data_IF_807441327076
#
_entry.id   IF_807441327076
#
_cell.length_a   1.000
_cell.length_b   1.000
_cell.length_c   1.000
_cell.angle_alpha   90.00
_cell.angle_beta   90.00
_cell.angle_gamma   90.00
#
_symmetry.space_group_name_H-M   'P 1'
#
loop_
_entity.id
_entity.type
_entity.pdbx_description
1 polymer ?
#
# COMPACT_ATOMS: atom_id res chain seq x y z
N UNK A 1 -24.39 13.81 -17.93
CA UNK A 1 -23.69 12.54 -18.49
C UNK A 1 -24.65 11.78 -18.46
N UNK A 2 -25.23 10.33 -18.80
CA UNK A 2 -26.12 9.27 -18.75
C UNK A 2 -25.08 8.67 -17.42
N UNK A 3 -26.06 7.78 -16.51
CA UNK A 3 -25.22 6.95 -15.92
C UNK A 3 -24.79 5.76 -15.95
N UNK A 4 -25.27 5.58 -17.15
CA UNK A 4 -24.94 4.60 -18.23
C UNK A 4 -23.55 4.44 -18.59
N UNK A 5 -23.63 5.55 -19.31
CA UNK A 5 -22.25 5.49 -20.31
C UNK A 5 -21.18 6.31 -19.02
N UNK A 6 -20.72 7.20 -18.33
CA UNK A 6 -20.36 6.88 -16.74
C UNK A 6 -19.77 5.43 -16.63
N UNK A 7 -20.35 4.81 -16.22
CA UNK A 7 -19.74 3.22 -15.65
C UNK A 7 -19.30 2.47 -17.15
N UNK A 8 -19.70 2.85 -18.40
CA UNK A 8 -18.91 2.29 -19.64
C UNK A 8 -17.77 2.91 -19.74
N UNK A 9 -17.38 3.93 -19.46
CA UNK A 9 -16.51 4.79 -19.45
C UNK A 9 -15.58 4.50 -18.47
N UNK A 10 -16.12 4.50 -17.12
CA UNK A 10 -15.20 3.72 -16.14
C UNK A 10 -14.49 2.36 -16.26
N UNK A 11 -15.57 1.22 -16.99
CA UNK A 11 -15.25 -0.09 -16.94
C UNK A 11 -13.98 0.47 -18.22
N UNK A 12 -13.83 0.95 -19.03
CA UNK A 12 -13.29 1.14 -20.39
C UNK A 12 -12.03 1.61 -19.76
N UNK A 13 -11.54 2.32 -18.94
CA UNK A 13 -10.70 3.05 -18.08
C UNK A 13 -9.62 2.06 -16.84
N UNK A 14 -10.50 0.78 -16.59
CA UNK A 14 -9.80 -0.05 -15.55
C UNK A 14 -8.85 -1.26 -15.82
N UNK A 15 -8.83 -1.23 -17.36
CA UNK A 15 -7.53 -1.93 -17.57
C UNK A 15 -6.27 -1.42 -17.68
N UNK A 16 -6.37 0.29 -17.64
CA UNK A 16 -5.34 1.01 -17.28
C UNK A 16 -4.85 2.01 -15.85
N UNK A 17 -5.64 1.22 -15.39
CA UNK A 17 -5.53 1.47 -13.38
C UNK A 17 -3.99 1.60 -13.13
N UNK A 18 -3.41 0.86 -13.52
CA UNK A 18 -2.00 0.68 -12.59
C UNK A 18 -0.93 1.52 -14.31
N UNK A 19 -1.08 1.82 -15.06
CA UNK A 19 -0.20 2.69 -16.03
C UNK A 19 0.62 3.49 -15.07
N UNK A 20 -0.07 4.10 -14.42
CA UNK A 20 0.68 5.38 -13.59
C UNK A 20 1.29 4.86 -12.36
N UNK A 21 1.20 4.00 -12.36
CA UNK A 21 2.23 3.57 -11.13
C UNK A 21 3.04 2.81 -11.89
N UNK A 22 3.02 1.83 -12.82
CA UNK A 22 4.07 1.19 -13.92
C UNK A 22 5.21 2.23 -14.31
N UNK A 23 4.52 3.38 -14.73
CA UNK A 23 5.49 4.43 -15.30
C UNK A 23 6.52 4.95 -14.22
N UNK A 24 5.56 5.43 -12.81
CA UNK A 24 6.80 5.94 -12.03
C UNK A 24 7.85 5.07 -11.54
N UNK A 25 7.62 3.81 -11.20
CA UNK A 25 7.81 2.45 -10.89
C UNK A 25 8.97 2.07 -12.23
N UNK A 26 8.75 2.44 -13.00
CA UNK A 26 9.98 2.68 -14.68
C UNK A 26 11.02 3.81 -14.61
N UNK A 27 10.46 4.59 -14.61
CA UNK A 27 11.05 6.17 -14.38
C UNK A 27 11.99 5.75 -13.06
N UNK A 28 11.48 5.47 -12.13
CA UNK A 28 12.65 5.13 -11.25
C UNK A 28 13.24 4.50 -11.02
N UNK A 29 13.09 3.28 -11.55
CA UNK A 29 14.66 2.63 -11.71
C UNK A 29 15.33 2.91 -12.82
N UNK A 30 14.98 3.38 -14.02
CA UNK A 30 15.58 4.07 -14.56
C UNK A 30 16.71 5.41 -14.16
N UNK A 31 16.12 6.09 -13.02
CA UNK A 31 17.34 7.14 -12.20
C UNK A 31 18.31 6.75 -11.68
N UNK A 32 17.49 5.58 -10.97
CA UNK A 32 18.78 5.03 -10.43
C UNK A 32 20.09 3.94 -10.39
N UNK A 33 19.85 3.60 -11.85
CA UNK A 33 20.53 3.70 -12.82
C UNK A 33 21.89 4.63 -12.89
N UNK A 34 21.35 5.48 -12.90
CA UNK A 34 22.24 6.68 -13.24
C UNK A 34 23.43 7.62 -11.91
N UNK A 35 22.99 6.95 -10.92
CA UNK A 35 23.35 7.70 -9.80
C UNK A 35 24.37 6.91 -9.24
N UNK A 36 25.56 6.95 -8.64
CA UNK A 36 26.47 5.83 -8.22
C UNK A 36 26.60 6.20 -6.62
N UNK A 37 25.84 7.26 -5.84
CA UNK A 37 26.90 7.73 -4.80
C UNK A 37 25.49 7.82 -3.90
N UNK A 38 25.76 7.37 -2.73
CA UNK A 38 25.01 7.41 -1.52
C UNK A 38 23.83 6.02 -1.07
N UNK A 39 24.50 5.07 -1.28
CA UNK A 39 23.76 3.94 -0.61
C UNK A 39 23.88 3.79 0.60
N UNK A 40 22.63 4.45 1.25
CA UNK A 40 21.79 4.76 2.64
C UNK A 40 20.55 4.83 2.60
N UNK A 41 19.28 4.41 2.98
CA UNK A 41 18.06 4.92 3.47
C UNK A 41 17.55 4.34 2.36
N UNK A 42 16.59 3.71 1.87
CA UNK A 42 15.66 2.63 1.23
C UNK A 42 14.25 2.49 1.55
N UNK A 43 13.36 3.14 1.31
CA UNK A 43 12.41 2.18 1.86
C UNK A 43 11.77 1.05 0.82
N UNK A 44 11.60 0.04 1.84
CA UNK A 44 11.01 -1.37 0.96
C UNK A 44 9.52 -1.02 0.24
N UNK A 45 9.15 -1.25 -0.70
CA UNK A 45 7.55 -1.61 -1.09
C UNK A 45 6.75 -2.22 -0.01
N UNK A 46 7.46 -3.57 0.35
CA UNK A 46 7.38 -3.83 1.73
C UNK A 46 6.95 -3.04 2.73
N UNK A 47 5.99 -2.24 3.00
CA UNK A 47 5.59 -1.76 4.22
C UNK A 47 5.53 -2.59 5.35
N UNK A 48 6.57 -3.60 5.32
CA UNK A 48 6.26 -4.75 6.40
C UNK A 48 7.90 -4.29 7.32
N UNK A 49 7.30 -4.47 8.45
CA UNK A 49 8.28 -4.19 9.57
C UNK A 49 8.90 -5.72 9.70
N UNK A 50 10.35 -6.05 9.41
CA UNK A 50 10.80 -7.41 9.80
C UNK A 50 11.82 -7.56 10.44
N UNK A 51 11.95 -8.56 11.00
CA UNK A 51 12.80 -8.84 12.02
C UNK A 51 13.91 -9.85 11.73
N UNK A 52 14.72 -9.09 11.45
CA UNK A 52 16.53 -9.69 11.14
C UNK A 52 16.63 -10.15 12.33
N UNK A 53 16.74 -11.20 12.87
CA UNK A 53 17.90 -11.58 14.00
C UNK A 53 19.38 -12.12 13.64
N UNK A 54 20.32 -11.99 14.51
CA UNK A 54 21.79 -12.49 14.33
C UNK A 54 22.10 -13.36 15.89
N UNK A 55 22.04 -14.43 15.73
CA UNK A 55 22.30 -15.54 17.35
C UNK A 55 20.94 -15.04 17.95
N UNK A 56 21.61 -15.45 19.26
CA UNK A 56 20.27 -15.22 20.61
C UNK A 56 20.12 -13.75 21.07
N UNK A 57 21.45 -12.58 20.35
CA UNK A 57 21.04 -11.69 21.23
C UNK A 57 20.67 -10.24 20.27
N UNK A 58 20.72 -10.63 18.62
CA UNK A 58 20.37 -9.20 17.94
C UNK A 58 19.35 -8.88 18.67
N UNK A 59 19.33 -7.45 18.15
CA UNK A 59 18.32 -6.32 18.49
C UNK A 59 17.30 -6.24 16.94
N UNK A 60 15.65 -6.50 17.39
CA UNK A 60 14.72 -5.81 16.24
C UNK A 60 15.21 -5.07 14.89
N UNK A 61 15.07 -4.50 13.94
CA UNK A 61 15.42 -3.82 13.03
C UNK A 61 13.82 -3.65 12.53
N UNK A 62 13.06 -3.23 13.13
CA UNK A 62 12.07 -2.71 13.19
C UNK A 62 11.71 -1.52 11.89
N UNK A 63 10.74 -1.22 10.85
CA UNK A 63 11.02 -0.65 9.68
C UNK A 63 9.99 0.80 10.02
N UNK A 64 10.36 1.57 10.82
CA UNK A 64 9.24 2.58 11.50
C UNK A 64 9.96 3.60 10.86
N UNK A 65 9.22 4.61 10.44
CA UNK A 65 9.37 5.76 9.76
C UNK A 65 9.94 6.93 10.71
N UNK A 66 10.93 6.39 11.14
CA UNK A 66 12.18 7.40 10.84
C UNK A 66 13.47 7.46 11.34
N UNK A 67 13.73 6.15 11.85
CA UNK A 67 15.19 5.69 12.28
C UNK A 67 15.56 4.55 11.43
N UNK A 68 16.28 3.98 10.96
CA UNK A 68 16.97 2.63 10.23
C UNK A 68 18.20 3.24 11.02
N UNK A 69 18.42 2.36 11.88
CA UNK A 69 20.05 1.92 12.25
C UNK A 69 19.97 0.59 12.01
N UNK A 70 20.86 0.86 11.17
CA UNK A 70 21.48 -0.96 10.42
C UNK A 70 21.80 -1.09 11.70
N UNK A 71 21.10 -2.41 12.69
CA UNK A 71 21.83 -2.75 13.55
C UNK A 71 23.21 -3.98 13.19
N UNK A 72 23.98 -3.07 13.80
CA UNK A 72 25.57 -3.90 13.53
C UNK A 72 25.50 -4.97 14.52
N UNK A 73 25.99 -5.83 14.12
CA UNK A 73 26.56 -7.18 14.82
C UNK A 73 27.52 -7.93 14.87
N UNK A 74 28.57 -8.29 16.03
CA UNK A 74 29.93 -8.42 16.36
C UNK A 74 29.48 -9.97 16.25
N UNK A 75 30.42 -10.49 15.40
CA UNK A 75 30.96 -11.70 15.15
C UNK A 75 31.33 -12.88 16.46
N UNK A 76 30.49 -13.65 17.22
CA UNK A 76 30.86 -14.31 17.88
C UNK A 76 32.51 -14.75 18.37
N UNK A 77 32.89 -15.34 18.98
CA UNK A 77 34.51 -15.90 18.89
C UNK A 77 34.32 -17.44 18.92
N UNK A 78 32.97 -17.91 18.79
CA UNK A 78 33.15 -19.24 18.02
C UNK A 78 31.54 -19.65 17.59
N UNK A 79 31.33 -20.59 16.44
CA UNK A 79 30.21 -20.69 16.17
C UNK A 79 29.91 -19.64 14.86
N UNK A 80 28.94 -20.19 14.00
CA UNK A 80 28.07 -19.21 12.95
C UNK A 80 27.38 -18.20 13.32
N UNK A 81 27.30 -17.52 12.67
CA UNK A 81 26.14 -16.12 12.95
C UNK A 81 24.75 -17.12 11.66
N UNK A 82 23.77 -17.03 12.67
CA UNK A 82 22.25 -17.41 12.19
C UNK A 82 21.49 -15.99 11.55
N UNK A 83 21.56 -16.20 10.51
CA UNK A 83 20.56 -14.89 9.91
C UNK A 83 18.60 -15.22 9.97
N UNK A 84 18.02 -14.83 10.91
CA UNK A 84 16.58 -15.01 10.79
C UNK A 84 15.85 -14.37 10.15
N UNK A 85 14.41 -14.15 9.22
CA UNK A 85 13.94 -13.10 8.35
C UNK A 85 12.69 -13.80 8.55
N UNK A 86 11.90 -12.86 9.28
CA UNK A 86 10.05 -12.81 9.69
C UNK A 86 9.50 -11.95 9.30
N UNK A 87 8.29 -11.95 9.30
CA UNK A 87 7.13 -10.49 9.47
C UNK A 87 7.33 -10.07 11.34
N UNK A 88 7.13 -8.93 11.01
CA UNK A 88 6.70 -8.02 12.25
C UNK A 88 5.16 -8.95 12.91
N UNK A 89 4.75 -10.03 13.65
CA UNK A 89 3.94 -10.27 13.77
C UNK A 89 3.75 -10.70 15.13
N UNK A 90 2.51 -11.21 15.92
CA UNK A 90 2.56 -12.01 17.30
C UNK A 90 2.35 -13.22 16.95
N UNK A 91 2.70 -13.70 15.34
CA UNK A 91 3.35 -15.09 15.57
C UNK A 91 4.24 -15.16 14.34
N UNK A 92 4.81 -15.67 14.73
CA UNK A 92 6.06 -17.05 13.76
C UNK A 92 6.10 -17.09 12.28
N UNK A 93 5.76 -15.92 11.63
CA UNK A 93 5.74 -15.95 10.11
C UNK A 93 6.89 -15.74 9.20
N UNK A 94 7.66 -16.87 9.35
CA UNK A 94 8.94 -17.01 8.43
C UNK A 94 8.59 -16.10 6.99
N UNK A 95 9.49 -15.47 6.84
CA UNK A 95 9.81 -14.64 5.43
C UNK A 95 11.62 -15.20 4.50
N UNK A 96 11.09 -16.17 3.78
CA UNK A 96 12.21 -17.33 3.32
C UNK A 96 12.36 -16.92 1.61
N UNK A 97 13.03 -17.26 0.98
CA UNK A 97 13.57 -17.45 -0.08
C UNK A 97 13.99 -15.89 -0.33
N UNK A 98 14.61 -15.17 0.32
CA UNK A 98 15.47 -13.66 0.55
C UNK A 98 16.93 -14.33 0.12
N UNK A 99 18.11 -13.19 -0.71
CA UNK A 99 18.68 -13.21 -0.56
C UNK A 99 19.08 -12.15 0.27
N UNK A 100 20.24 -12.30 1.43
CA UNK A 100 20.76 -11.18 1.80
C UNK A 100 22.53 -10.85 1.96
N UNK A 101 22.58 -10.18 1.66
CA UNK A 101 24.26 -9.01 2.02
C UNK A 101 24.41 -8.99 3.29
N UNK A 102 25.73 -9.90 3.65
CA UNK A 102 26.13 -9.28 4.94
C UNK A 102 27.39 -8.45 4.62
N UNK A 103 27.63 -7.39 5.15
CA UNK A 103 28.70 -6.23 5.02
C UNK A 103 28.93 -5.88 6.10
N UNK A 104 30.57 -6.67 5.74
CA UNK A 104 31.87 -6.11 6.71
C UNK A 104 31.79 -4.60 7.15
N UNK A 105 31.50 -4.50 8.61
CA UNK A 105 31.20 -2.65 8.80
C UNK A 105 33.04 -1.89 8.17
N UNK A 106 34.02 -3.23 8.44
CA UNK A 106 35.29 -2.58 8.14
C UNK A 106 35.65 -2.99 6.57
N UNK A 107 36.08 -2.02 5.70
CA UNK A 107 36.36 -2.46 4.64
C UNK A 107 35.16 -2.75 3.20
N UNK A 108 33.86 -3.13 4.45
CA UNK A 108 32.84 -2.80 3.35
C UNK A 108 32.93 -4.49 2.56
N UNK A 109 33.68 -5.16 2.42
CA UNK A 109 33.62 -6.39 1.93
C UNK A 109 31.89 -7.48 2.27
N UNK A 110 31.52 -7.73 0.82
CA UNK A 110 30.23 -8.30 1.06
C UNK A 110 30.04 -9.66 0.86
N UNK A 111 29.89 -10.79 1.39
CA UNK A 111 29.36 -11.86 0.97
C UNK A 111 27.21 -12.31 1.21
N UNK A 112 27.31 -12.63 0.27
CA UNK A 112 25.39 -12.82 -0.20
C UNK A 112 25.11 -14.06 0.86
N UNK A 113 24.44 -14.34 1.11
CA UNK A 113 23.94 -15.50 1.77
C UNK A 113 22.03 -15.55 1.68
N UNK A 114 21.93 -16.83 0.87
CA UNK A 114 19.97 -17.01 0.49
C UNK A 114 19.88 -17.47 1.96
N UNK A 115 18.71 -16.92 2.31
CA UNK A 115 17.57 -17.77 3.04
C UNK A 115 16.72 -18.45 2.60
N UNK A 116 17.09 -19.78 3.76
CA UNK A 116 15.88 -20.88 3.11
C UNK A 116 14.03 -20.36 3.18
N UNK A 117 13.77 -21.34 3.23
CA UNK A 117 11.75 -20.87 3.05
C UNK A 117 11.56 -20.51 4.07
N UNK A 118 12.54 -21.28 5.68
CA UNK A 118 11.76 -20.69 7.11
C UNK A 118 12.45 -19.64 6.99
N UNK A 119 13.25 -18.89 6.50
CA UNK A 119 13.80 -17.36 6.41
C UNK A 119 15.27 -17.49 7.40
N UNK A 120 15.80 -18.25 7.23
CA UNK A 120 16.95 -18.91 7.50
C UNK A 120 18.26 -18.79 7.13
N UNK A 121 19.12 -18.58 7.62
CA UNK A 121 20.41 -18.32 6.79
C UNK A 121 21.49 -18.97 8.17
N UNK A 122 22.65 -18.80 6.99
CA UNK A 122 24.03 -18.51 7.77
C UNK A 122 25.60 -18.43 7.66
N UNK A 123 25.80 -17.81 8.11
CA UNK A 123 27.29 -16.70 8.13
C UNK A 123 28.33 -17.13 8.56
N UNK A 124 29.43 -17.12 7.99
CA UNK A 124 30.81 -17.56 8.81
C UNK A 124 31.84 -16.07 8.82
N UNK A 125 31.46 -15.41 9.73
CA UNK A 125 32.58 -14.32 9.54
C UNK A 125 33.57 -14.61 9.97
N UNK A 126 34.61 -13.22 10.60
CA UNK A 126 36.16 -12.92 11.19
C UNK A 126 35.70 -12.93 12.59
N UNK A 127 36.12 -13.97 13.60
CA UNK A 127 35.73 -13.48 15.17
C UNK A 127 35.97 -12.35 15.55
N UNK A 128 35.26 -11.31 16.33
CA UNK A 128 35.14 -10.05 17.03
C UNK A 128 35.23 -8.99 16.18
N UNK A 129 35.03 -9.10 14.75
CA UNK A 129 34.87 -8.33 13.52
C UNK A 129 33.00 -7.92 13.66
N UNK A 130 32.72 -6.71 12.70
CA UNK A 130 31.15 -6.11 12.48
C UNK A 130 30.80 -6.71 11.21
N UNK A 131 29.86 -6.82 11.16
CA UNK A 131 29.30 -6.63 10.04
C UNK A 131 27.53 -6.27 10.07
N UNK A 132 27.05 -5.88 8.91
CA UNK A 132 25.63 -5.24 8.43
C UNK A 132 24.68 -6.52 7.99
N UNK A 133 23.27 -6.78 8.16
CA UNK A 133 23.25 -7.43 7.32
C UNK A 133 21.92 -6.78 6.21
N UNK A 134 22.14 -6.32 4.79
CA UNK A 134 21.45 -5.60 4.56
C UNK A 134 20.70 -6.51 3.23
N UNK A 135 19.30 -6.26 2.53
CA UNK A 135 18.67 -7.16 1.91
C UNK A 135 19.35 -6.82 0.89
N UNK A 136 19.36 -8.18 -0.35
CA UNK A 136 20.24 -8.25 -1.41
C UNK A 136 19.68 -6.89 -2.71
N UNK A 137 20.54 -6.22 -2.93
CA UNK A 137 20.06 -5.00 -4.38
C UNK A 137 19.13 -5.41 -5.10
N UNK A 138 18.97 -4.13 -5.48
CA UNK A 138 17.77 -3.51 -7.30
C UNK A 138 17.02 -4.58 -7.45
N UNK A 139 15.86 -4.43 -7.38
CA UNK A 139 14.75 -5.44 -8.48
C UNK A 139 15.69 -5.06 -10.11
N UNK A 140 15.54 -6.38 -10.89
CA UNK A 140 15.93 -5.81 -12.23
C UNK A 140 14.73 -5.57 -13.33
N UNK A 141 14.56 -4.88 -14.18
CA UNK A 141 13.78 -4.20 -14.84
C UNK A 141 12.83 -5.30 -15.66
N UNK A 142 13.62 -6.84 -15.42
CA UNK A 142 13.08 -7.92 -15.96
C UNK A 142 12.15 -8.20 -14.85
N UNK A 143 12.66 -8.58 -13.88
CA UNK A 143 11.93 -9.07 -12.35
C UNK A 143 10.49 -7.96 -12.10
N UNK A 144 10.93 -6.50 -12.50
CA UNK A 144 9.76 -5.87 -12.75
C UNK A 144 8.46 -6.20 -13.72
N UNK A 145 9.25 -6.49 -14.95
CA UNK A 145 8.08 -6.61 -15.99
C UNK A 145 7.41 -8.07 -15.69
N UNK A 146 7.84 -9.20 -15.48
CA UNK A 146 7.29 -10.05 -15.02
C UNK A 146 6.47 -10.07 -14.05
N UNK A 147 6.43 -8.79 -12.60
CA UNK A 147 5.28 -8.47 -11.65
C UNK A 147 4.35 -8.34 -12.28
N UNK A 148 4.74 -7.14 -13.33
CA UNK A 148 3.59 -6.47 -14.15
C UNK A 148 2.76 -7.08 -14.73
N UNK A 149 3.24 -8.64 -15.47
CA UNK A 149 2.98 -8.90 -16.50
C UNK A 149 1.68 -9.91 -15.30
N UNK A 150 2.06 -10.46 -14.33
CA UNK A 150 0.76 -11.37 -13.06
C UNK A 150 -0.06 -9.77 -12.80
N UNK A 151 0.48 -8.93 -12.62
CA UNK A 151 -0.88 -7.47 -12.62
C UNK A 151 -1.94 -7.23 -13.60
N UNK A 152 -0.82 -7.52 -14.91
CA UNK A 152 -1.76 -7.46 -16.19
C UNK A 152 -3.18 -9.21 -16.40
N UNK A 153 -2.50 -10.30 -15.64
CA UNK A 153 -2.77 -11.13 -15.39
C UNK A 153 -4.25 -10.97 -14.24
N UNK A 154 -3.76 -10.57 -13.69
CA UNK A 154 -5.51 -10.34 -12.56
C UNK A 154 -6.30 -9.29 -13.12
N UNK A 155 -5.61 -8.03 -13.36
CA UNK A 155 -6.39 -6.60 -13.90
C UNK A 155 -7.46 -7.46 -15.12
N UNK A 156 -7.00 -8.19 -16.16
CA UNK A 156 -8.08 -9.38 -16.90
C UNK A 156 -8.87 -9.96 -16.39
N UNK A 157 -8.69 -10.63 -15.42
CA UNK A 157 -9.51 -11.46 -14.95
C UNK A 157 -10.45 -10.71 -14.16
N UNK A 158 -10.25 -9.84 -13.70
CA UNK A 158 -11.25 -8.56 -13.26
C UNK A 158 -11.99 -7.75 -13.99
N UNK A 159 -11.37 -7.39 -14.84
CA UNK A 159 -12.24 -6.66 -16.08
C UNK A 159 -13.24 -7.28 -16.55
N UNK A 160 -12.92 -8.67 -17.20
CA UNK A 160 -13.70 -10.02 -17.86
C UNK A 160 -15.11 -9.96 -16.75
N UNK A 161 -14.98 -10.28 -15.07
CA UNK A 161 -15.83 -10.41 -14.22
C UNK A 161 -16.56 -9.37 -14.12
N UNK A 162 -16.27 -7.54 -13.61
CA UNK A 162 -16.66 -6.56 -13.66
C UNK A 162 -17.67 -6.62 -14.92
N UNK A 163 -17.36 -7.01 -16.75
CA UNK A 163 -17.98 -6.29 -17.50
C UNK A 163 -19.18 -7.58 -17.41
N UNK A 164 -18.65 -8.98 -17.22
CA UNK A 164 -19.77 -10.00 -16.67
C UNK A 164 -20.82 -9.58 -16.26
N UNK A 165 -20.57 -8.46 -14.88
CA UNK A 165 -21.51 -8.34 -13.65
C UNK A 165 -22.27 -7.06 -14.19
N UNK A 166 -21.74 -5.84 -15.56
CA UNK A 166 -22.21 -4.95 -16.09
C UNK A 166 -23.58 -5.74 -17.08
N UNK A 167 -23.21 -6.36 -17.46
CA UNK A 167 -24.34 -7.27 -18.50
C UNK A 167 -25.48 -7.82 -17.80
N UNK A 168 -25.43 -7.94 -16.49
CA UNK A 168 -26.80 -8.85 -16.04
C UNK A 168 -27.09 -6.98 -15.08
N UNK A 169 -26.75 -6.18 -14.92
CA UNK A 169 -27.32 -4.77 -13.96
C UNK A 169 -27.62 -3.67 -15.28
N UNK A 170 -27.11 -3.91 -16.46
CA UNK A 170 -27.58 -2.82 -17.63
C UNK A 170 -28.98 -2.29 -17.54
N UNK A 171 -29.73 -3.71 -17.81
CA UNK A 171 -31.01 -3.77 -18.25
C UNK A 171 -32.26 -2.74 -17.07
N UNK A 172 -31.85 -3.02 -15.80
CA UNK A 172 -32.21 -2.97 -14.75
C UNK A 172 -32.17 -1.36 -14.40
N UNK A 173 -30.84 -0.44 -14.80
CA UNK A 173 -30.63 1.06 -14.77
C UNK A 173 -31.56 1.50 -15.71
N UNK A 174 -31.75 1.04 -17.27
CA UNK A 174 -32.84 1.36 -18.30
C UNK A 174 -34.14 1.58 -17.68
N UNK A 175 -34.03 0.57 -16.96
CA UNK A 175 -36.13 0.55 -16.27
C UNK A 175 -36.26 1.60 -15.50
N UNK A 176 -35.10 2.53 -14.79
CA UNK A 176 -35.40 3.38 -13.90
C UNK A 176 -34.64 4.88 -13.63
N UNK A 177 -35.41 5.09 -14.68
CA UNK A 177 -35.39 6.51 -15.25
C UNK A 177 -36.05 7.75 -14.19
N UNK A 178 -36.39 7.26 -12.96
CA UNK A 178 -37.56 8.46 -11.91
C UNK A 178 -36.33 8.53 -11.04
N UNK A 179 -35.28 7.53 -10.49
CA UNK A 179 -34.67 7.96 -9.65
C UNK A 179 -32.64 7.89 -9.31
N UNK A 180 -32.76 7.98 -11.28
CA UNK A 180 -31.10 8.19 -11.56
C UNK A 180 -30.45 9.64 -10.97
N UNK A 181 -30.97 10.47 -10.22
CA UNK A 181 -30.36 11.35 -9.43
C UNK A 181 -29.43 11.37 -8.21
N UNK A 182 -30.15 10.01 -7.56
CA UNK A 182 -29.22 9.82 -6.60
C UNK A 182 -28.25 9.01 -6.73
N UNK A 183 -27.87 8.29 -7.88
CA UNK A 183 -26.42 7.52 -8.31
C UNK A 183 -25.28 7.79 -8.92
N UNK A 184 -25.57 9.22 -9.10
CA UNK A 184 -23.99 9.90 -9.82
C UNK A 184 -23.32 10.36 -8.53
N UNK A 185 -23.69 9.66 -7.34
CA UNK A 185 -22.74 10.35 -6.21
C UNK A 185 -21.29 9.50 -5.61
N UNK A 186 -21.32 7.95 -6.37
CA UNK A 186 -19.89 7.47 -5.90
C UNK A 186 -18.81 7.88 -6.55
N UNK A 187 -19.04 8.33 -8.04
CA UNK A 187 -17.43 8.28 -9.11
C UNK A 187 -17.27 10.18 -8.44
N UNK A 188 -17.91 10.77 -7.52
CA UNK A 188 -18.06 11.92 -7.29
C UNK A 188 -16.82 11.85 -5.34
N UNK A 189 -17.02 10.58 -5.14
CA UNK A 189 -16.19 10.53 -3.72
C UNK A 189 -14.60 10.12 -3.86
N UNK A 190 -14.46 10.41 -4.90
CA UNK A 190 -12.88 9.44 -5.30
C UNK A 190 -11.63 9.91 -4.15
N UNK A 191 -12.12 11.40 -3.42
CA UNK A 191 -11.55 12.31 -2.28
C UNK A 191 -12.23 11.34 -1.15
N UNK A 192 -13.26 10.61 -1.05
CA UNK A 192 -13.83 9.78 0.08
C UNK A 192 -12.99 8.07 0.13
N UNK A 193 -12.76 8.14 -1.21
CA UNK A 193 -11.87 6.59 -1.39
C UNK A 193 -9.92 6.94 -1.07
N UNK A 194 -9.79 8.10 -1.07
CA UNK A 194 -8.42 8.37 -0.20
C UNK A 194 -8.40 8.01 0.85
N UNK A 195 -8.95 7.78 1.64
CA UNK A 195 -9.26 7.85 3.45
C UNK A 195 -9.52 6.22 3.12
N UNK A 196 -9.69 5.24 2.05
CA UNK A 196 -9.52 3.93 2.00
C UNK A 196 -8.31 3.29 2.20
N UNK A 197 -7.48 4.08 1.60
CA UNK A 197 -5.88 4.04 1.50
C UNK A 197 -5.33 3.97 2.82
N UNK A 198 -5.70 5.37 3.72
CA UNK A 198 -5.14 4.98 5.03
C UNK A 198 -5.53 3.68 5.46
N UNK A 199 -7.01 3.32 5.30
CA UNK A 199 -7.23 2.16 5.86
C UNK A 199 -7.07 1.31 5.42
N UNK A 200 -5.55 1.00 3.85
CA UNK A 200 -5.17 -0.29 4.14
C UNK A 200 -4.11 -0.88 4.65
N UNK A 201 -3.82 0.03 5.33
CA UNK A 201 -2.84 -0.53 6.49
C UNK A 201 -3.46 -1.29 7.87
N UNK A 202 -4.79 -1.03 7.89
CA UNK A 202 -5.60 -1.88 8.42
C UNK A 202 -5.85 -2.97 8.77
N UNK A 203 -5.64 -3.78 7.15
CA UNK A 203 -5.17 -4.82 6.83
C UNK A 203 -4.24 -5.80 7.30
N UNK A 204 -2.90 -4.72 6.92
CA UNK A 204 -1.72 -5.28 8.28
C UNK A 204 -1.54 -5.53 9.28
N UNK A 205 -1.80 -4.63 10.43
CA UNK A 205 -2.43 -4.51 11.50
C UNK A 205 -3.12 -5.85 11.83
N UNK A 206 -4.36 -5.59 11.22
CA UNK A 206 -5.26 -7.57 11.57
C UNK A 206 -4.30 -8.69 11.70
N UNK A 207 -2.98 -8.85 10.26
CA UNK A 207 -2.78 -9.62 10.21
C UNK A 207 -1.81 -9.89 11.06
N UNK A 208 -0.92 -9.15 11.14
CA UNK A 208 0.29 -8.46 12.33
C UNK A 208 -0.49 -9.52 14.15
N UNK A 209 -1.76 -8.97 14.42
CA UNK A 209 -2.57 -9.36 15.47
C UNK A 209 -4.15 -9.37 15.74
N UNK A 210 -4.28 -10.89 14.66
CA UNK A 210 -5.81 -10.71 14.58
C UNK A 210 -6.63 -10.44 15.84
N UNK A 211 -5.62 -10.43 17.18
CA UNK A 211 -7.05 -11.39 18.43
C UNK A 211 -6.87 -9.40 19.08
N UNK A 212 -5.77 -8.79 18.41
CA UNK A 212 -6.51 -6.85 19.32
C UNK A 212 -7.57 -6.33 18.21
N UNK A 213 -8.18 -7.31 17.25
CA UNK A 213 -9.29 -6.83 16.47
C UNK A 213 -10.52 -7.39 16.97
N UNK A 214 -10.45 -8.08 17.58
CA UNK A 214 -11.65 -9.17 18.29
C UNK A 214 -12.85 -8.53 18.37
N UNK A 215 -13.10 -7.25 18.42
CA UNK A 215 -14.05 -6.45 18.22
C UNK A 215 -14.86 -6.38 16.93
N UNK A 216 -14.28 -5.97 16.00
CA UNK A 216 -14.07 -6.17 14.74
C UNK A 216 -14.42 -7.27 13.92
N UNK A 217 -13.79 -8.68 14.01
CA UNK A 217 -13.42 -9.65 13.60
C UNK A 217 -14.93 -10.52 14.22
N UNK A 218 -14.95 -10.72 14.83
CA UNK A 218 -15.84 -11.93 16.18
C UNK A 218 -15.29 -12.63 16.02
N UNK A 219 -15.35 -13.90 16.21
CA UNK A 219 -15.39 -15.22 15.83
C UNK A 219 -13.99 -15.15 14.57
N UNK A 220 -14.46 -14.53 13.60
CA UNK A 220 -12.79 -14.59 12.43
C UNK A 220 -11.76 -13.79 13.35
N UNK A 221 -11.35 -13.21 14.10
CA UNK A 221 -9.65 -13.03 15.41
C UNK A 221 -9.57 -14.28 15.44
N UNK A 222 -10.19 -15.48 15.95
CA UNK A 222 -9.68 -16.56 16.37
C UNK A 222 -9.30 -17.34 15.16
N UNK A 223 -10.15 -17.98 14.06
CA UNK A 223 -10.10 -18.34 13.39
C UNK A 223 -8.48 -18.03 12.39
N UNK A 224 -8.43 -16.73 12.42
CA UNK A 224 -7.31 -15.79 11.41
C UNK A 224 -5.99 -16.21 12.36
N UNK A 225 -5.81 -16.26 13.64
CA UNK A 225 -4.95 -16.70 14.88
C UNK A 225 -4.29 -17.81 15.07
N UNK A 226 -5.38 -18.86 14.75
CA UNK A 226 -5.28 -20.95 14.33
C UNK A 226 -4.69 -20.71 13.23
N UNK A 227 -5.09 -20.09 12.16
CA UNK A 227 -4.67 -20.02 10.94
C UNK A 227 -2.92 -19.75 10.70
N UNK A 228 -2.51 -18.18 11.14
CA UNK A 228 -1.45 -18.20 11.20
C UNK A 228 -0.50 -19.19 12.15
N UNK A 229 -0.42 -19.93 13.01
CA UNK A 229 -0.02 -20.65 13.29
C UNK A 229 0.35 -21.98 12.88
N UNK A 230 -0.69 -22.56 12.16
CA UNK A 230 -1.37 -23.97 11.24
C UNK A 230 -0.64 -24.14 9.95
N UNK A 231 -0.57 -22.54 9.17
CA UNK A 231 -0.29 -22.49 7.92
C UNK A 231 0.57 -21.17 8.01
N UNK A 232 1.94 -21.22 8.07
CA UNK A 232 3.07 -20.23 7.99
C UNK A 232 3.02 -19.56 7.24
N UNK A 233 2.93 -20.37 6.30
CA UNK A 233 3.60 -20.33 4.52
C UNK A 233 2.05 -19.90 3.79
N UNK A 234 1.10 -20.17 4.10
CA UNK A 234 -0.37 -19.35 3.53
C UNK A 234 -0.46 -17.69 3.96
N UNK A 235 -0.14 -17.85 5.14
CA UNK A 235 -0.10 -16.68 5.88
C UNK A 235 1.12 -15.73 5.35
N UNK A 236 2.30 -16.00 5.35
CA UNK A 236 3.34 -15.26 4.46
C UNK A 236 2.71 -14.42 3.19
N UNK A 237 1.97 -15.65 2.17
CA UNK A 237 1.37 -14.91 1.08
C UNK A 237 0.47 -14.45 1.26
N UNK A 238 -0.26 -14.25 2.43
CA UNK A 238 -1.94 -13.21 2.86
C UNK A 238 -1.03 -12.07 3.09
N UNK A 239 -0.50 -11.83 4.10
CA UNK A 239 0.81 -10.33 4.49
C UNK A 239 1.36 -10.21 3.12
N UNK A 240 2.12 -10.87 2.00
CA UNK A 240 2.27 -10.44 0.93
C UNK A 240 1.52 -10.06 -0.17
N UNK A 241 0.29 -10.47 -0.45
CA UNK A 241 -1.09 -9.68 -0.63
C UNK A 241 -1.05 -8.10 -0.09
N UNK A 242 -1.46 -8.09 1.17
CA UNK A 242 -2.08 -7.12 1.96
C UNK A 242 -1.13 -5.82 2.00
N UNK A 243 0.13 -6.19 1.96
CA UNK A 243 1.50 -5.39 1.71
C UNK A 243 1.97 -5.15 0.32
N UNK A 244 1.11 -5.84 -0.94
CA UNK A 244 1.28 -5.12 -2.27
C UNK A 244 0.10 -4.10 -2.66
N UNK A 245 0.44 -3.29 -2.70
CA UNK A 245 -0.77 -2.06 -3.22
C UNK A 245 -0.75 -1.88 -4.29
N UNK A 246 -0.99 -2.61 -4.98
CA UNK A 246 -1.00 -2.58 -6.75
C UNK A 246 -2.02 -3.31 -6.86
N UNK A 247 -1.98 -4.75 -6.21
CA UNK A 247 -2.80 -5.72 -5.75
C UNK A 247 -4.07 -4.94 -5.14
N UNK A 248 -3.97 -4.63 -3.93
CA UNK A 248 -4.91 -3.97 -3.42
C UNK A 248 -6.02 -2.82 -4.04
N UNK A 249 -5.09 -2.20 -4.76
CA UNK A 249 -5.53 -1.20 -5.99
C UNK A 249 -6.56 -1.55 -6.94
N UNK A 250 -5.84 -2.78 -7.26
CA UNK A 250 -6.71 -3.68 -8.15
C UNK A 250 -8.25 -4.08 -7.92
N UNK A 251 -8.28 -4.87 -6.32
CA UNK A 251 -8.87 -5.14 -5.51
C UNK A 251 -10.00 -3.97 -5.06
N UNK A 252 -9.78 -2.90 -4.90
CA UNK A 252 -10.47 -1.73 -4.35
C UNK A 252 -11.31 -0.95 -5.55
N UNK A 253 -10.56 -1.10 -6.53
CA UNK A 253 -11.16 -0.38 -7.59
C UNK A 253 -12.27 -1.54 -8.22
N UNK A 254 -12.12 -2.18 -7.86
CA UNK A 254 -12.99 -3.58 -8.55
C UNK A 254 -14.29 -3.57 -8.02
N UNK A 255 -13.89 -3.60 -6.45
CA UNK A 255 -15.66 -3.65 -5.58
C UNK A 255 -15.84 -2.05 -5.76
N UNK A 256 -15.28 -0.94 -5.84
CA UNK A 256 -15.71 0.12 -6.01
C UNK A 256 -16.39 0.42 -7.00
N UNK A 257 -16.17 -0.06 -8.74
CA UNK A 257 -17.19 -0.14 -9.81
C UNK A 257 -17.75 -0.90 -9.89
N UNK A 258 -17.47 -2.10 -8.98
CA UNK A 258 -18.95 -3.09 -8.64
C UNK A 258 -20.10 -2.17 -7.79
N UNK A 259 -19.82 -1.56 -7.01
CA UNK A 259 -20.75 -1.08 -6.07
C UNK A 259 -21.66 0.17 -6.99
N UNK A 260 -20.35 0.70 -8.10
CA UNK A 260 -21.05 1.99 -8.67
C UNK A 260 -22.01 0.93 -9.68
N UNK A 261 -22.01 0.18 -10.36
CA UNK A 261 -23.19 -0.73 -10.96
C UNK A 261 -23.96 -1.16 -10.82
N UNK A 262 -24.21 -1.05 -9.36
CA UNK A 262 -25.56 -1.83 -8.51
C UNK A 262 -26.59 -1.22 -9.15
N UNK A 263 -27.50 -1.56 -9.53
CA UNK A 263 -29.12 -0.80 -9.67
C UNK A 263 -29.82 -0.10 -8.36
N UNK A 264 -30.12 0.65 -8.65
CA UNK A 264 -30.91 1.78 -7.39
C UNK A 264 -32.00 1.02 -6.58
N UNK A 265 -32.80 -0.03 -6.66
CA UNK A 265 -33.16 -1.10 -6.21
C UNK A 265 -32.66 -2.22 -5.03
N UNK A 266 -31.07 -2.44 -5.41
CA UNK A 266 -30.54 -3.09 -4.58
C UNK A 266 -29.83 -2.11 -3.36
N UNK A 267 -29.90 -0.92 -3.72
CA UNK A 267 -29.61 0.05 -2.93
C UNK A 267 -30.26 0.41 -2.00
N UNK A 268 -31.47 0.01 -1.82
CA UNK A 268 -32.61 0.91 -1.20
C UNK A 268 -32.45 1.06 0.71
N UNK A 269 -32.09 2.48 0.83
CA UNK A 269 -32.45 3.09 1.90
C UNK A 269 -31.29 3.98 2.20
N UNK A 270 -32.10 5.64 2.74
CA UNK A 270 -31.24 6.58 2.85
C UNK A 270 -30.08 7.64 2.04
N UNK A 271 -30.09 9.06 2.70
CA UNK A 271 -29.94 10.54 2.04
C UNK A 271 -28.55 10.15 1.32
N UNK A 272 -28.34 11.24 0.31
CA UNK A 272 -26.80 11.26 -0.25
C UNK A 272 -25.49 11.16 0.69
N UNK A 273 -25.35 12.00 2.25
CA UNK A 273 -24.69 12.08 3.09
C UNK A 273 -24.24 10.65 3.89
N UNK A 274 -25.40 10.10 4.02
CA UNK A 274 -25.06 8.76 4.87
C UNK A 274 -24.55 7.71 3.99
N UNK A 275 -24.85 7.65 2.69
CA UNK A 275 -24.37 6.75 1.17
C UNK A 275 -22.69 6.93 1.40
N UNK A 276 -22.06 8.24 1.25
CA UNK A 276 -20.85 7.85 1.19
C UNK A 276 -19.76 7.42 2.04
N UNK A 277 -20.04 7.78 3.65
CA UNK A 277 -19.47 6.80 4.43
C UNK A 277 -19.40 5.55 4.79
N UNK A 278 -21.01 5.17 4.47
CA UNK A 278 -21.30 3.70 4.19
C UNK A 278 -20.49 3.01 3.10
N UNK A 279 -19.79 3.83 2.26
CA UNK A 279 -19.37 2.93 0.68
C UNK A 279 -18.03 2.63 1.50
N UNK A 280 -17.29 3.81 1.85
CA UNK A 280 -15.73 3.67 2.43
C UNK A 280 -15.70 2.74 3.53
N UNK A 281 -16.31 2.92 4.41
CA UNK A 281 -16.62 0.92 5.36
C UNK A 281 -17.14 -0.17 4.97
N UNK A 282 -18.10 -0.08 4.15
CA UNK A 282 -18.06 -1.36 3.27
C UNK A 282 -16.70 -1.98 2.05
N UNK A 283 -15.85 -1.48 1.71
CA UNK A 283 -15.12 -1.15 0.57
C UNK A 283 -13.99 -1.89 1.68
N UNK A 284 -13.75 -1.48 2.84
CA UNK A 284 -12.91 -2.38 3.79
C UNK A 284 -13.09 -3.06 3.95
N UNK A 285 -14.66 -3.36 4.15
CA UNK A 285 -14.97 -5.00 5.09
C UNK A 285 -15.27 -5.57 3.69
N UNK A 286 -15.71 -5.64 2.08
CA UNK A 286 -15.03 -6.23 1.66
C UNK A 286 -13.89 -6.94 1.54
N UNK A 287 -12.75 -5.55 1.59
CA UNK A 287 -11.19 -6.10 1.12
C UNK A 287 -10.98 -7.59 2.88
N UNK A 288 -11.61 -7.10 3.66
CA UNK A 288 -11.28 -8.19 5.13
C UNK A 288 -12.08 -9.27 4.80
N UNK A 289 -13.42 -9.12 3.87
CA UNK A 289 -14.20 -10.17 3.61
C UNK A 289 -13.14 -11.49 2.93
N UNK A 290 -12.46 -10.68 1.87
CA UNK A 290 -11.53 -11.43 0.33
C UNK A 290 -10.30 -12.16 1.77
N UNK A 291 -9.53 -11.31 2.38
CA UNK A 291 -8.10 -11.56 3.23
C UNK A 291 -8.84 -13.22 4.09
N UNK A 292 -10.30 -12.54 4.81
CA UNK A 292 -10.80 -13.28 5.96
C UNK A 292 -11.62 -15.04 4.93
N UNK A 293 -11.94 -14.89 3.55
CA UNK A 293 -11.79 -16.27 3.02
C UNK A 293 -10.77 -17.02 2.76
N UNK A 294 -9.43 -16.47 2.94
CA UNK A 294 -8.19 -17.45 2.71
C UNK A 294 -7.88 -18.36 3.72
N UNK A 295 -8.69 -17.91 5.12
CA UNK A 295 -8.52 -18.36 6.21
C UNK A 295 -9.60 -19.87 6.11
N UNK A 296 -10.61 -19.27 5.51
CA UNK A 296 -11.88 -20.73 5.23
C UNK A 296 -12.49 -19.67 4.28
N UNK A 297 -13.52 -20.54 3.90
CA UNK A 297 -15.02 -19.51 3.21
C UNK A 297 -15.85 -19.60 3.81
N UNK A 298 -15.53 -19.69 5.35
CA UNK A 298 -16.63 -19.72 6.06
C UNK A 298 -16.30 -18.45 7.23
N UNK A 299 -15.11 -17.69 7.10
CA UNK A 299 -14.76 -16.98 7.67
C UNK A 299 -15.37 -15.41 7.46
N UNK A 300 -14.70 -15.28 6.13
CA UNK A 300 -15.48 -14.28 5.40
C UNK A 300 -16.49 -13.69 5.21
N UNK A 301 -17.17 -15.27 4.90
CA UNK A 301 -19.11 -15.26 5.20
C UNK A 301 -19.19 -14.59 6.82
N UNK A 302 -18.67 -15.19 7.43
CA UNK A 302 -19.17 -14.68 9.11
C UNK A 302 -18.84 -13.37 9.17
N UNK A 303 -17.87 -13.16 9.03
CA UNK A 303 -17.66 -11.64 9.15
C UNK A 303 -17.95 -10.68 8.49
N UNK A 304 -18.87 -11.06 7.56
CA UNK A 304 -19.88 -10.30 6.14
C UNK A 304 -21.21 -9.92 6.83
N UNK A 305 -21.53 -11.09 7.32
CA UNK A 305 -22.86 -11.39 7.91
C UNK A 305 -22.71 -10.69 9.42
N UNK A 306 -21.70 -11.25 10.17
CA UNK A 306 -21.78 -9.79 11.83
C UNK A 306 -21.44 -8.11 11.28
N UNK A 307 -20.84 -7.77 9.74
CA UNK A 307 -20.60 -6.07 9.88
C UNK A 307 -21.84 -5.54 8.60
N UNK A 308 -22.29 -6.46 7.92
CA UNK A 308 -23.68 -6.07 7.26
C UNK A 308 -25.15 -6.42 7.62
N UNK A 309 -25.84 -6.80 9.24
CA UNK A 309 -26.37 -7.81 10.01
C UNK A 309 -27.61 -6.46 9.78
N UNK A 310 -27.63 -5.34 9.69
CA UNK A 310 -28.59 -4.00 9.62
C UNK A 310 -28.85 -3.65 8.07
N UNK A 311 -27.90 -4.18 7.31
CA UNK A 311 -27.91 -3.78 6.08
C UNK A 311 -28.90 -4.38 4.91
N UNK A 312 -29.65 -5.49 5.45
CA UNK A 312 -30.76 -6.05 4.35
C UNK A 312 -30.47 -7.24 3.26
N UNK A 313 -31.05 -8.43 3.44
CA UNK A 313 -30.81 -9.32 3.59
C UNK A 313 -30.26 -9.29 1.26
N UNK A 314 -30.45 -8.35 0.49
CA UNK A 314 -29.94 -8.30 -0.25
C UNK A 314 -28.64 -8.09 -0.87
N UNK A 315 -28.56 -6.93 -0.11
CA UNK A 315 -27.28 -6.36 -0.04
C UNK A 315 -25.88 -7.24 0.42
N UNK A 316 -26.62 -8.09 1.55
CA UNK A 316 -25.20 -8.77 2.29
C UNK A 316 -25.34 -10.53 1.45
N UNK A 317 -26.09 -10.70 0.58
CA UNK A 317 -26.05 -11.53 -0.43
C UNK A 317 -25.25 -11.19 -1.95
N UNK A 318 -25.66 -9.82 -2.12
CA UNK A 318 -24.99 -9.59 -3.38
C UNK A 318 -23.45 -8.85 -3.13
N UNK A 319 -23.14 -8.32 -1.85
CA UNK A 319 -21.36 -8.56 -1.06
C UNK A 319 -20.81 -9.68 -0.87
N UNK A 320 -21.44 -11.12 -0.76
CA UNK A 320 -21.05 -12.51 -0.20
C UNK A 320 -20.56 -12.76 -1.70
N UNK A 321 -21.32 -12.68 -2.62
CA UNK A 321 -21.28 -13.17 -4.42
C UNK A 321 -20.04 -12.23 -4.37
N UNK A 322 -19.60 -10.96 -4.52
CA UNK A 322 -18.59 -10.40 -4.68
C UNK A 322 -17.34 -10.68 -4.31
N UNK A 323 -17.16 -10.70 -3.07
CA UNK A 323 -16.44 -11.56 -2.03
C UNK A 323 -15.69 -12.96 -2.55
N UNK A 324 -16.67 -13.67 -2.89
CA UNK A 324 -16.47 -15.01 -3.45
C UNK A 324 -15.58 -14.88 -4.71
N UNK A 325 -15.80 -14.23 -5.60
CA UNK A 325 -16.21 -14.11 -6.74
C UNK A 325 -14.16 -13.48 -6.86
N UNK A 326 -14.01 -12.45 -6.31
CA UNK A 326 -12.80 -11.69 -5.66
C UNK A 326 -11.73 -12.86 -5.15
N UNK A 327 -11.68 -13.50 -4.14
CA UNK A 327 -11.35 -14.62 -3.70
C UNK A 327 -11.37 -15.26 -4.45
N UNK A 328 -11.75 -16.01 -5.23
CA UNK A 328 -11.49 -16.99 -6.47
C UNK A 328 -10.79 -16.37 -7.64
N UNK A 329 -10.71 -15.39 -7.98
CA UNK A 329 -9.86 -14.69 -8.83
C UNK A 329 -8.65 -14.49 -8.48
N UNK A 330 -8.11 -13.84 -6.81
CA UNK A 330 -7.08 -13.76 -6.36
C UNK A 330 -6.44 -15.20 -5.80
N UNK A 331 -6.93 -16.24 -5.21
CA UNK A 331 -6.53 -17.41 -4.61
C UNK A 331 -5.83 -18.07 -6.24
N UNK A 332 -6.05 -17.93 -7.49
CA UNK A 332 -6.00 -18.19 -8.48
C UNK A 332 -4.55 -17.67 -8.88
N UNK A 333 -4.54 -16.54 -8.58
CA UNK A 333 -3.50 -15.39 -8.89
C UNK A 333 -2.14 -15.87 -7.83
N UNK A 334 -2.73 -16.02 -6.61
CA UNK A 334 -1.69 -15.59 -4.85
C UNK A 334 -0.50 -16.13 -5.36
N UNK A 335 0.01 -17.21 -6.10
CA UNK A 335 1.76 -17.38 -6.68
C UNK A 335 2.19 -16.42 -7.35
N UNK A 336 2.03 -14.98 -7.89
CA UNK A 336 2.21 -14.09 -8.00
C UNK A 336 3.21 -13.50 -6.61
N UNK A 337 2.91 -13.70 -5.59
CA UNK A 337 3.72 -12.77 -4.53
C UNK A 337 5.02 -13.00 -4.54
N UNK A 338 5.45 -14.33 -4.81
CA UNK A 338 6.37 -14.86 -5.27
C UNK A 338 7.55 -13.54 -5.87
N UNK A 339 6.88 -13.33 -6.98
CA UNK A 339 7.10 -12.34 -7.93
C UNK A 339 7.11 -10.79 -7.06
N UNK A 340 6.51 -10.23 -6.46
CA UNK A 340 6.05 -9.21 -5.67
C UNK A 340 7.28 -9.80 -4.87
N UNK A 341 7.03 -10.42 -3.60
CA UNK A 341 8.82 -11.05 -2.41
C UNK A 341 9.60 -10.78 -3.81
N UNK A 342 10.33 -10.88 -4.96
CA UNK A 342 11.51 -10.65 -5.01
C UNK A 342 11.40 -8.87 -5.39
N UNK A 343 10.79 -8.65 -5.72
CA UNK A 343 10.67 -6.67 -5.94
C UNK A 343 10.76 -6.12 -5.15
N UNK A 344 9.37 -6.41 -3.74
CA UNK A 344 9.48 -5.58 -3.08
C UNK A 344 10.58 -6.12 -1.69
N UNK A 345 11.33 -7.32 -1.25
CA UNK A 345 12.25 -7.73 -0.42
C UNK A 345 14.03 -6.54 -0.90
N UNK A 346 13.66 -6.74 -1.99
CA UNK A 346 14.98 -5.78 -2.88
C UNK A 346 14.92 -4.05 -2.52
N UNK A 347 14.84 -3.71 -1.71
CA UNK A 347 14.52 -2.20 -1.37
C UNK A 347 15.45 -1.30 -2.50
N UNK A 348 14.11 -0.53 -3.23
CA UNK A 348 14.74 0.09 -4.34
C UNK A 348 15.81 1.50 -3.74
N UNK A 349 17.04 1.50 -4.71
CA UNK A 349 18.09 2.08 -4.26
C UNK A 349 17.78 3.68 -4.64
N UNK A 350 17.31 5.00 -4.08
CA UNK A 350 17.83 5.93 -3.26
C UNK A 350 16.50 6.33 -3.15
N UNK A 351 16.55 6.61 -1.45
CA UNK A 351 15.81 8.50 -1.18
C UNK A 351 14.73 9.11 -1.03
N UNK A 352 13.86 8.45 -0.37
CA UNK A 352 12.63 9.64 -0.26
C UNK A 352 12.24 9.98 1.44
N UNK A 353 12.29 11.00 1.59
CA UNK A 353 11.94 11.79 3.04
C UNK A 353 10.51 11.71 2.98
N UNK A 354 9.89 11.56 4.16
CA UNK A 354 8.86 10.77 4.55
C UNK A 354 7.70 9.81 3.74
N UNK A 355 8.34 8.46 4.01
CA UNK A 355 7.51 7.42 4.67
C UNK A 355 6.14 7.25 4.07
N UNK A 356 5.64 7.13 2.95
CA UNK A 356 5.13 6.56 2.16
C UNK A 356 5.00 7.17 0.40
N UNK A 357 5.03 6.13 -0.55
CA UNK A 357 4.81 6.30 -1.72
C UNK A 357 3.54 6.88 -2.21
N UNK A 358 2.63 8.07 -1.68
CA UNK A 358 1.84 8.72 -2.02
C UNK A 358 1.67 8.45 -3.39
N UNK A 359 1.13 7.41 -4.22
CA UNK A 359 0.84 7.62 -5.66
C UNK A 359 -0.44 8.81 -5.73
N UNK A 360 -0.18 9.78 -5.84
CA UNK A 360 -1.17 10.61 -6.64
C UNK A 360 -1.60 10.40 -7.79
N UNK A 361 -2.45 9.64 -7.54
CA UNK A 361 -3.36 9.40 -8.51
C UNK A 361 -4.15 10.34 -9.21
N UNK A 362 -3.55 11.51 -9.74
CA UNK A 362 -4.35 12.33 -10.49
C UNK A 362 -4.63 12.22 -12.08
N UNK A 363 -5.68 11.83 -12.29
CA UNK A 363 -6.50 11.26 -13.34
C UNK A 363 -6.23 13.33 -14.21
N UNK A 364 -5.48 13.27 -15.33
CA UNK A 364 -5.10 14.40 -15.25
C UNK A 364 -6.61 15.24 -15.32
N UNK A 365 -6.91 15.98 -14.48
CA UNK A 365 -7.75 17.65 -14.51
C UNK A 365 -6.24 18.41 -15.31
N UNK A 366 -6.19 18.39 -17.01
CA UNK A 366 -6.22 19.38 -17.71
C UNK A 366 -7.09 20.97 -18.11
N UNK A 367 -7.99 20.95 -16.85
CA UNK A 367 -8.37 22.25 -16.74
C UNK A 367 -8.81 22.23 -14.86
N UNK A 368 -8.39 23.32 -14.11
CA UNK A 368 -9.15 23.22 -12.90
C UNK A 368 -9.88 24.99 -13.20
N UNK A 369 -11.31 24.93 -13.15
CA UNK A 369 -11.80 26.18 -12.81
C UNK A 369 -11.77 26.67 -11.45
N UNK A 370 -10.18 27.02 -11.09
CA UNK A 370 -10.30 28.11 -9.71
C UNK A 370 -11.23 28.94 -9.65
N UNK A 371 -12.12 29.16 -9.05
CA UNK A 371 -12.41 30.23 -8.49
C UNK A 371 -11.48 31.60 -7.91
N UNK A 372 -10.80 32.39 -8.47
CA UNK A 372 -10.19 33.51 -7.95
C UNK A 372 -9.89 33.31 -6.57
N UNK A 373 -8.83 32.90 -5.87
CA UNK A 373 -8.62 33.52 -4.55
C UNK A 373 -6.81 34.22 -5.03
N UNK A 374 -7.32 35.45 -4.60
CA UNK A 374 -6.35 36.52 -4.66
C UNK A 374 -4.50 36.01 -4.04
N UNK A 375 -4.01 35.42 -5.86
CA UNK A 375 -2.47 35.35 -4.95
C UNK A 375 -1.83 36.77 -5.25
N UNK A 376 -1.70 37.00 -3.94
CA UNK A 376 -0.15 38.13 -4.01
C UNK A 376 0.78 37.51 -4.62
N UNK A 377 1.82 37.42 -5.35
CA UNK A 377 3.19 37.41 -5.75
C UNK A 377 3.84 38.04 -5.28
N UNK A 378 4.08 38.44 -4.11
CA UNK A 378 5.01 39.04 -3.74
C UNK A 378 5.27 38.53 -2.16
N UNK A 379 6.92 38.26 -1.92
CA UNK A 379 7.18 38.00 -0.76
C UNK A 379 6.76 39.04 0.22
N UNK A 380 5.95 38.98 1.44
CA UNK A 380 6.56 40.05 2.21
C UNK A 380 7.55 40.16 2.69
N UNK A 381 7.50 41.74 2.74
CA UNK A 381 9.03 42.42 3.77
C UNK A 381 9.87 42.20 4.21
N UNK A 382 11.33 41.85 4.99
CA UNK A 382 10.95 41.47 6.06
C UNK A 382 11.23 42.49 7.08
N UNK A 383 10.67 41.92 8.48
CA UNK A 383 10.63 42.89 9.73
C UNK A 383 11.75 42.90 10.59
N UNK A 384 11.90 43.80 11.32
CA UNK A 384 12.92 44.24 12.24
C UNK A 384 12.45 43.58 13.91
N UNK A 385 13.71 43.31 14.74
CA UNK A 385 12.66 42.86 16.12
C UNK A 385 11.70 43.93 16.17
N UNK A 386 11.62 44.90 16.31
CA UNK A 386 10.73 45.74 16.73
C UNK A 386 9.30 45.86 16.06
N UNK A 387 9.33 44.44 14.54
CA UNK A 387 8.20 44.52 13.82
C UNK A 387 8.08 45.56 12.51
N UNK A 388 8.91 46.58 12.51
CA UNK A 388 9.01 47.29 11.59
C UNK A 388 9.02 47.10 9.75
N UNK A 389 8.91 47.32 9.08
CA UNK A 389 8.96 46.93 7.66
C UNK A 389 10.68 47.09 7.43
N UNK A 390 11.51 46.75 6.61
CA UNK A 390 12.91 47.59 6.13
C UNK A 390 12.67 48.69 5.66
N UNK A 391 13.39 49.26 5.46
CA UNK A 391 13.50 50.60 4.93
C UNK A 391 13.63 50.78 3.11
N UNK A 392 12.79 51.47 2.61
CA UNK A 392 13.49 51.37 0.98
C UNK A 392 14.47 51.81 0.17
N UNK A 393 15.26 50.75 -0.46
CA UNK A 393 16.32 50.60 -1.11
C UNK A 393 17.30 52.22 -1.21
N UNK A 394 16.69 53.60 -1.58
CA UNK A 394 16.83 54.86 -2.02
C UNK A 394 17.25 55.35 -0.28
N UNK A 395 16.51 55.16 0.96
CA UNK A 395 16.90 55.90 2.04
C UNK A 395 17.81 54.93 2.93
N UNK A 396 18.52 53.30 2.39
CA UNK A 396 19.48 52.73 3.04
C UNK A 396 20.69 52.96 2.32
N UNK A 397 20.79 53.91 1.53
CA UNK A 397 22.11 54.94 0.79
C UNK A 397 22.60 56.01 1.60
N UNK A 398 22.87 55.99 2.85
CA UNK A 398 23.61 56.62 3.59
C UNK A 398 25.29 56.57 4.02
N UNK A 399 26.09 57.48 3.43
CA UNK A 399 27.47 57.16 3.04
C UNK A 399 28.29 57.03 4.39
N UNK A 400 28.93 55.79 4.62
CA UNK A 400 29.96 55.61 5.44
C UNK A 400 29.70 54.45 6.47
N UNK A 401 27.97 53.98 6.68
CA UNK A 401 27.59 53.24 7.69
C UNK A 401 27.35 51.80 6.72
N UNK A 402 28.42 50.64 7.69
CA UNK A 402 27.94 49.69 7.43
C UNK A 402 26.53 49.15 7.42
N UNK A 403 25.50 48.23 6.59
CA UNK A 403 24.24 47.50 6.51
C UNK A 403 24.39 46.12 6.69
N UNK A 404 23.28 46.13 7.22
CA UNK A 404 22.91 44.45 7.92
C UNK A 404 22.84 43.76 6.30
N UNK A 405 23.34 42.89 6.04
CA UNK A 405 22.85 42.26 4.66
C UNK A 405 21.20 40.99 5.22
N UNK A 406 21.10 41.00 6.73
CA UNK A 406 20.06 40.08 7.09
C UNK A 406 18.94 41.55 7.55
N UNK A 407 19.03 42.68 7.78
CA UNK A 407 17.90 43.37 7.91
C UNK A 407 17.25 44.70 7.36
N UNK A 408 18.57 44.92 6.87
CA UNK A 408 18.92 46.18 6.09
C UNK A 408 18.96 47.43 6.58
N UNK A 409 19.01 47.52 8.13
CA UNK A 409 19.76 48.61 8.71
C UNK A 409 21.29 49.03 8.86
#
# INVERSE_FOLDING_TARGET
MDAVTRIEQELDSFPRTLDLYREQLKHWLSRSADGVSHAADLPSLMGMERIIRFGEHSTAVAIDDNRFFSAVVQCPKSGPMEIESKFESAYDIPLGDIVVDVVAVEGGAVKSVTLDAQGKGVFTGEAGKFYRVVVHGEASEQQVDALFESYDGLTRQLDGWLRSEWQRFKPQWSQSVATAAGNGMLAGSWAAIEGVWDSIGLLSEILKNPLEFGGRLGDSATALAEFAVSMPEKMEQLQLLVSDEAALCLLLRTASLWLEMLPPNEIAGKTAEAVSMVVVQLLIDVLIGVVLTFVGAGAGIAYLTLRLAERGAQLLSAVTRLVKAMFGIVSTFIGYVNQYKTVAARGIAAGVKKGRMQLRWDARRNASLKKDEHHDDTPDQAKNPNGDSADCAPRTCTNGCPVSMVTGE
#
